data_IF_183111393803
#
_entry.id   IF_183111393803
#
_cell.length_a   1.000
_cell.length_b   1.000
_cell.length_c   1.000
_cell.angle_alpha   90.00
_cell.angle_beta   90.00
_cell.angle_gamma   90.00
#
_symmetry.space_group_name_H-M   'P 1'
#
loop_
_entity.id
_entity.type
_entity.pdbx_description
1 polymer ?
#
# COMPACT_ATOMS: atom_id res chain seq x y z
N UNK A 1 5.52 25.93 4.60
CA UNK A 1 6.46 24.59 4.71
C UNK A 1 7.23 24.67 3.41
N UNK A 2 8.50 24.19 3.77
CA UNK A 2 9.71 24.28 2.63
C UNK A 2 9.19 23.17 1.62
N UNK A 3 9.79 23.24 0.73
CA UNK A 3 9.70 22.24 -0.11
C UNK A 3 11.19 21.49 -0.04
N UNK A 4 11.46 20.60 0.41
CA UNK A 4 13.01 19.85 0.07
C UNK A 4 12.60 18.95 -1.17
N UNK A 5 13.55 19.21 -1.58
CA UNK A 5 14.03 18.12 -3.08
C UNK A 5 15.14 17.51 -2.88
N UNK A 6 14.80 16.19 -3.26
CA UNK A 6 16.07 14.96 -3.65
C UNK A 6 15.88 14.18 -4.68
N UNK A 7 17.30 14.23 -4.95
CA UNK A 7 17.36 13.29 -6.12
C UNK A 7 17.36 11.49 -6.24
N UNK A 8 17.10 10.54 -7.14
CA UNK A 8 17.19 9.25 -7.40
C UNK A 8 18.19 8.58 -6.31
N UNK A 9 19.63 9.21 -6.47
CA UNK A 9 20.90 8.71 -6.08
C UNK A 9 20.76 9.10 -4.55
N UNK A 10 20.48 10.13 -4.15
CA UNK A 10 20.70 10.66 -2.99
C UNK A 10 19.21 9.80 -2.25
N UNK A 11 17.99 9.44 -2.54
CA UNK A 11 17.08 8.40 -1.92
C UNK A 11 17.36 7.18 -1.49
N UNK A 12 18.39 6.39 -3.01
CA UNK A 12 18.68 5.08 -2.35
C UNK A 12 19.99 4.95 -1.94
N UNK A 13 20.90 6.40 -0.95
CA UNK A 13 21.56 5.84 -0.03
C UNK A 13 21.02 6.30 1.40
N UNK A 14 19.78 7.11 1.05
CA UNK A 14 19.76 7.25 2.87
C UNK A 14 18.81 5.95 3.68
N UNK A 15 19.37 5.84 4.71
CA UNK A 15 18.86 5.06 5.56
C UNK A 15 17.67 4.37 5.62
N UNK A 16 17.08 3.30 5.71
CA UNK A 16 15.79 3.08 5.98
C UNK A 16 15.55 3.41 7.32
N UNK A 17 14.83 3.56 7.53
CA UNK A 17 14.09 3.68 9.24
C UNK A 17 13.10 3.12 9.45
N UNK A 18 12.63 2.49 8.64
CA UNK A 18 11.43 1.69 8.84
C UNK A 18 11.55 0.25 9.57
N UNK A 19 11.16 0.07 10.84
CA UNK A 19 11.35 -0.52 11.89
C UNK A 19 10.36 -2.18 11.45
N UNK A 20 10.41 -3.23 10.53
CA UNK A 20 10.10 -4.07 9.88
C UNK A 20 9.86 -5.37 10.84
N UNK A 21 10.66 -5.58 11.76
CA UNK A 21 10.00 -6.44 12.53
C UNK A 21 8.94 -5.45 13.44
N UNK A 22 8.18 -4.59 13.79
CA UNK A 22 7.47 -3.87 14.61
C UNK A 22 6.41 -4.40 13.37
N UNK A 23 6.35 -3.73 12.26
CA UNK A 23 5.01 -4.00 11.22
C UNK A 23 4.68 -5.40 11.12
N UNK A 24 6.13 -6.56 10.57
CA UNK A 24 5.32 -7.66 10.18
C UNK A 24 4.83 -8.52 11.75
N UNK A 25 4.86 -7.76 12.99
CA UNK A 25 4.03 -8.72 14.07
C UNK A 25 2.92 -7.70 14.39
N UNK A 26 2.37 -6.65 13.67
CA UNK A 26 1.21 -5.66 14.28
C UNK A 26 -0.08 -7.19 13.79
N UNK A 27 -0.68 -6.71 15.16
CA UNK A 27 -2.24 -6.82 15.09
C UNK A 27 -3.05 -5.92 13.87
N UNK A 28 -4.15 -6.74 13.37
CA UNK A 28 -5.11 -6.11 12.46
C UNK A 28 -5.61 -4.88 13.05
N UNK A 29 -5.83 -4.92 14.23
CA UNK A 29 -6.33 -3.49 15.35
C UNK A 29 -5.62 -2.86 15.23
N UNK A 30 -4.08 -2.76 15.78
CA UNK A 30 -3.21 -1.73 15.76
C UNK A 30 -3.03 -1.34 14.49
N UNK A 31 -2.70 -2.00 12.80
CA UNK A 31 -3.10 -1.88 11.74
C UNK A 31 -4.52 -0.72 11.31
N UNK A 32 -5.49 -0.76 11.74
CA UNK A 32 -6.40 0.00 11.57
C UNK A 32 -6.51 0.85 12.30
N UNK A 33 -6.27 0.94 13.45
CA UNK A 33 -6.00 2.50 14.44
C UNK A 33 -4.86 3.19 14.00
N UNK A 34 -3.60 2.82 13.45
CA UNK A 34 -2.45 3.40 12.86
C UNK A 34 -2.96 4.41 11.56
N UNK A 35 -3.69 3.72 10.74
CA UNK A 35 -4.19 4.22 9.66
C UNK A 35 -5.28 4.93 9.62
N UNK A 36 -6.06 5.31 10.68
CA UNK A 36 -7.19 5.99 11.34
C UNK A 36 -6.82 7.25 11.58
N UNK A 37 -5.39 6.99 12.65
CA UNK A 37 -5.30 8.47 12.68
C UNK A 37 -3.60 9.04 12.26
N UNK A 38 -3.62 8.27 10.50
CA UNK A 38 -2.71 9.08 9.98
C UNK A 38 -3.88 10.34 9.25
N UNK A 39 -2.96 11.39 9.55
CA UNK A 39 -3.69 12.83 8.73
C UNK A 39 -3.47 12.31 7.36
N UNK A 40 -2.51 12.31 6.30
CA UNK A 40 -2.81 11.69 5.42
C UNK A 40 -2.80 10.87 4.40
N UNK A 41 -3.93 10.12 5.41
CA UNK A 41 -4.38 8.87 4.79
C UNK A 41 -5.98 8.89 4.89
N UNK A 42 -6.39 8.97 3.41
CA UNK A 42 -7.86 8.75 3.07
C UNK A 42 -8.01 7.60 3.32
N UNK A 43 -9.12 6.81 4.68
CA UNK A 43 -9.56 5.82 4.72
C UNK A 43 -10.85 5.63 3.85
N UNK A 44 -10.95 4.47 3.34
CA UNK A 44 -12.20 3.91 2.45
C UNK A 44 -13.40 3.71 3.71
N UNK A 45 -14.59 3.81 3.17
CA UNK A 45 -15.33 3.55 4.04
C UNK A 45 -15.56 1.68 3.49
N UNK A 46 -16.22 1.06 4.51
CA UNK A 46 -16.22 -0.52 4.37
C UNK A 46 -17.43 -0.88 2.91
N UNK A 47 -18.67 0.17 2.77
CA UNK A 47 -19.41 -0.07 1.55
C UNK A 47 -18.27 0.09 0.12
N UNK A 48 -17.24 1.04 0.41
CA UNK A 48 -16.32 1.04 -0.43
C UNK A 48 -15.54 -0.03 -0.79
N UNK A 49 -14.89 -0.57 0.31
CA UNK A 49 -14.47 -1.88 0.14
C UNK A 49 -14.89 -2.75 -0.23
N UNK A 50 -16.15 -3.24 -0.21
CA UNK A 50 -17.21 -4.38 -0.59
C UNK A 50 -17.34 -3.94 -2.13
N UNK A 51 -17.00 -2.33 -2.40
CA UNK A 51 -17.29 -2.32 -4.09
C UNK A 51 -15.63 -2.99 -4.72
N UNK A 52 -14.74 -3.04 -4.18
CA UNK A 52 -13.23 -3.35 -4.62
C UNK A 52 -13.65 -5.08 -5.60
N UNK A 53 -13.25 -5.32 -6.70
CA UNK A 53 -13.24 -6.46 -7.00
C UNK A 53 -11.81 -6.69 -7.61
N UNK A 54 -11.33 -8.10 -7.48
CA UNK A 54 -10.34 -8.64 -7.44
C UNK A 54 -9.17 -8.48 -8.57
N UNK A 55 -8.23 -8.00 -8.15
CA UNK A 55 -7.48 -7.83 -9.86
C UNK A 55 -7.55 -8.86 -10.45
N UNK A 56 -7.73 -9.03 -11.46
CA UNK A 56 -7.41 -10.25 -12.49
C UNK A 56 -6.13 -9.84 -12.24
N UNK A 57 -5.16 -11.81 -12.21
CA UNK A 57 -4.09 -12.32 -12.00
C UNK A 57 -3.32 -11.58 -13.31
N UNK A 58 -1.99 -11.33 -13.32
CA UNK A 58 -1.82 -10.99 -14.84
C UNK A 58 -1.06 -13.18 -15.49
N UNK A 59 -1.79 -13.40 -16.35
CA UNK A 59 -1.54 -14.16 -16.73
C UNK A 59 -2.98 -15.78 -17.68
N UNK A 60 -4.21 -14.98 -17.02
CA UNK A 60 -5.48 -15.89 -17.32
C UNK A 60 -5.92 -15.05 -18.36
N UNK A 61 -4.84 -14.98 -19.83
CA UNK A 61 -5.62 -14.85 -20.87
C UNK A 61 -6.27 -16.14 -21.59
N UNK A 62 -7.70 -16.26 -21.74
CA UNK A 62 -8.56 -17.06 -22.57
C UNK A 62 -8.51 -17.47 -23.05
N UNK A 63 -8.10 -19.11 -22.80
CA UNK A 63 -7.87 -20.36 -23.82
C UNK A 63 -9.02 -20.79 -25.01
N UNK A 64 -9.94 -20.06 -25.01
CA UNK A 64 -11.26 -20.48 -26.06
C UNK A 64 -11.12 -19.08 -27.42
N UNK A 65 -10.27 -19.31 -28.16
CA UNK A 65 -9.74 -19.15 -29.57
C UNK A 65 -9.11 -19.62 -30.15
N UNK A 66 -9.45 -21.19 -30.37
CA UNK A 66 -8.10 -21.95 -31.40
C UNK A 66 -9.31 -23.15 -32.44
N UNK A 67 -9.83 -21.80 -33.07
CA UNK A 67 -10.23 -22.66 -34.80
C UNK A 67 -9.72 -21.92 -35.96
#
# INVERSE_FOLDING_TARGET
>A
MAIKKYSKEEVEKMEDKTDYERVENMTEEEIRKNAESDPDVPLQSEEDLERFKPAKKRGEGNENNKS
#
